data_IF_883581565199
#
_entry.id   IF_883581565199
#
_cell.length_a   1.000
_cell.length_b   1.000
_cell.length_c   1.000
_cell.angle_alpha   90.00
_cell.angle_beta   90.00
_cell.angle_gamma   90.00
#
_symmetry.space_group_name_H-M   'P 1'
#
loop_
_entity.id
_entity.type
_entity.pdbx_description
1 polymer ?
#
# COMPACT_ATOMS: atom_id res chain seq x y z
N UNK A 1 -20.82 -48.06 -21.67
CA UNK A 1 -22.26 -47.16 -21.56
C UNK A 1 -21.81 -46.72 -20.23
N UNK A 2 -21.13 -45.80 -20.08
CA UNK A 2 -20.85 -44.30 -18.72
C UNK A 2 -19.72 -43.93 -19.45
N UNK A 3 -20.17 -42.46 -19.70
CA UNK A 3 -19.49 -41.17 -19.77
C UNK A 3 -19.82 -40.11 -18.30
N UNK A 4 -18.59 -40.28 -17.94
CA UNK A 4 -17.99 -39.68 -16.82
C UNK A 4 -17.25 -38.41 -17.32
N UNK A 5 -17.74 -36.95 -16.25
CA UNK A 5 -17.09 -35.50 -16.38
C UNK A 5 -16.02 -35.99 -15.94
N UNK A 6 -14.60 -34.75 -16.46
CA UNK A 6 -13.77 -34.40 -15.44
C UNK A 6 -12.68 -33.60 -16.75
N UNK A 7 -12.62 -32.36 -16.54
CA UNK A 7 -11.86 -31.62 -17.38
C UNK A 7 -12.26 -30.18 -17.22
N UNK A 8 -11.44 -29.30 -16.45
CA UNK A 8 -10.92 -27.97 -16.61
C UNK A 8 -10.22 -27.18 -15.46
N UNK A 9 -9.24 -27.33 -14.62
CA UNK A 9 -8.57 -26.27 -13.87
C UNK A 9 -6.95 -26.60 -13.70
N UNK A 10 -6.41 -25.75 -14.15
CA UNK A 10 -4.61 -25.51 -14.75
C UNK A 10 -4.43 -24.70 -15.32
N UNK A 11 -4.26 -23.80 -15.56
CA UNK A 11 -3.39 -22.59 -16.14
C UNK A 11 -3.75 -21.01 -16.02
N UNK A 12 -2.69 -20.47 -14.84
CA UNK A 12 -1.35 -19.92 -15.10
C UNK A 12 -1.09 -19.39 -13.68
N UNK A 13 0.04 -19.87 -13.07
CA UNK A 13 1.19 -19.41 -12.66
C UNK A 13 2.48 -19.78 -12.14
N UNK A 14 3.02 -20.37 -13.17
CA UNK A 14 4.45 -21.70 -12.74
C UNK A 14 5.46 -21.44 -14.08
N UNK A 15 6.45 -20.60 -13.83
CA UNK A 15 7.24 -19.75 -14.56
C UNK A 15 8.18 -18.60 -14.64
N UNK A 16 8.62 -18.76 -13.44
CA UNK A 16 9.83 -17.93 -13.40
C UNK A 16 10.71 -18.14 -12.54
N UNK A 17 11.21 -19.29 -12.18
CA UNK A 17 12.89 -19.35 -11.45
C UNK A 17 13.07 -21.09 -11.47
N UNK A 18 14.15 -20.98 -12.52
CA UNK A 18 15.32 -22.26 -12.68
C UNK A 18 15.73 -21.47 -13.51
N UNK A 19 17.25 -21.04 -13.14
CA UNK A 19 18.32 -21.41 -13.92
C UNK A 19 19.13 -21.77 -12.74
N UNK A 20 19.83 -22.74 -12.58
CA UNK A 20 20.87 -23.58 -11.57
C UNK A 20 22.16 -23.34 -12.94
N UNK A 21 23.10 -23.49 -12.46
CA UNK A 21 24.40 -23.39 -13.14
C UNK A 21 24.88 -24.72 -14.00
N UNK A 22 25.36 -24.73 -14.78
CA UNK A 22 25.95 -25.76 -15.47
C UNK A 22 26.44 -25.06 -16.85
N UNK A 23 28.07 -24.90 -16.73
CA UNK A 23 28.79 -24.88 -17.97
C UNK A 23 30.74 -24.82 -17.70
N UNK A 24 31.09 -26.46 -17.74
CA UNK A 24 32.54 -26.36 -17.81
C UNK A 24 32.55 -27.03 -19.24
N UNK A 25 33.51 -26.30 -19.77
CA UNK A 25 34.45 -27.05 -21.04
C UNK A 25 34.66 -25.98 -22.17
N UNK A 26 36.12 -25.78 -22.29
CA UNK A 26 36.66 -25.29 -23.42
C UNK A 26 36.73 -24.34 -23.95
N UNK A 27 38.07 -23.55 -23.79
CA UNK A 27 38.40 -22.43 -24.13
C UNK A 27 39.11 -22.86 -25.92
N UNK A 28 39.28 -21.88 -26.88
CA UNK A 28 40.62 -21.69 -27.08
C UNK A 28 41.01 -20.19 -27.27
N UNK A 29 42.35 -19.78 -27.76
CA UNK A 29 42.92 -18.51 -27.84
C UNK A 29 42.87 -17.58 -28.59
N UNK A 30 43.04 -16.51 -28.42
CA UNK A 30 43.34 -15.91 -29.10
C UNK A 30 44.15 -14.35 -28.53
N UNK A 31 44.92 -14.22 -28.92
CA UNK A 31 45.92 -13.41 -28.15
C UNK A 31 46.60 -11.89 -28.87
N UNK A 32 46.46 -10.72 -28.46
CA UNK A 32 47.01 -9.27 -29.11
C UNK A 32 46.05 -8.33 -28.85
N UNK A 33 46.10 -7.22 -28.35
CA UNK A 33 47.71 -6.39 -28.02
C UNK A 33 47.38 -5.24 -26.70
N UNK A 34 48.50 -4.84 -26.55
CA UNK A 34 49.57 -3.94 -25.56
C UNK A 34 48.49 -2.60 -25.20
N UNK A 35 48.41 -2.21 -24.14
CA UNK A 35 49.14 -1.11 -24.06
C UNK A 35 48.73 0.35 -24.30
N UNK A 36 48.32 1.74 -24.05
CA UNK A 36 48.91 2.88 -23.71
C UNK A 36 48.40 3.55 -22.58
N UNK A 37 49.38 3.91 -21.71
CA UNK A 37 48.91 4.83 -20.75
C UNK A 37 49.63 6.44 -20.50
N UNK A 38 49.03 7.08 -20.13
CA UNK A 38 49.07 7.98 -19.47
C UNK A 38 48.18 9.56 -18.87
N UNK A 39 48.05 9.31 -18.06
CA UNK A 39 48.51 10.38 -16.90
C UNK A 39 48.24 12.34 -17.58
N UNK A 40 47.51 13.02 -16.67
CA UNK A 40 48.07 13.92 -15.85
C UNK A 40 46.72 14.36 -15.04
N UNK A 41 46.87 14.53 -13.98
CA UNK A 41 45.91 15.69 -12.85
C UNK A 41 46.58 16.93 -12.86
N UNK A 42 46.06 17.54 -11.98
CA UNK A 42 44.60 18.59 -11.63
C UNK A 42 44.90 20.12 -11.69
N UNK A 43 44.35 20.68 -10.81
CA UNK A 43 44.00 22.22 -10.13
C UNK A 43 42.88 23.15 -10.83
N UNK A 44 42.39 24.20 -10.22
CA UNK A 44 42.44 24.56 -9.30
C UNK A 44 40.77 25.06 -8.34
N UNK A 45 41.28 25.13 -6.96
CA UNK A 45 40.35 25.91 -6.17
C UNK A 45 40.78 27.39 -6.38
N UNK A 46 39.45 27.95 -6.36
CA UNK A 46 39.07 29.78 -5.88
C UNK A 46 38.27 29.89 -4.86
N UNK A 47 39.04 30.69 -3.85
CA UNK A 47 37.97 30.90 -2.82
C UNK A 47 38.02 32.26 -2.56
N UNK A 48 36.65 32.97 -2.34
CA UNK A 48 36.97 34.45 -2.04
C UNK A 48 35.36 34.69 -1.25
N UNK A 49 35.51 34.36 0.04
CA UNK A 49 35.25 35.62 1.01
C UNK A 49 33.83 36.22 1.17
N UNK A 50 33.22 35.91 1.93
CA UNK A 50 32.98 37.17 3.25
C UNK A 50 31.68 37.81 3.12
N UNK A 51 30.21 37.42 4.06
CA UNK A 51 29.51 38.44 4.51
C UNK A 51 28.75 37.95 5.25
N UNK A 52 29.04 37.91 6.70
CA UNK A 52 28.04 37.81 8.07
C UNK A 52 26.98 38.60 7.57
N UNK A 53 25.67 38.29 7.63
CA UNK A 53 24.48 39.42 8.17
C UNK A 53 23.90 38.43 9.17
N UNK A 54 23.74 38.90 10.64
CA UNK A 54 23.07 38.65 11.87
C UNK A 54 22.11 39.57 11.69
N UNK A 55 20.70 38.78 11.48
CA UNK A 55 19.29 39.44 11.55
C UNK A 55 18.86 38.34 13.16
N UNK A 56 19.03 38.52 13.90
CA UNK A 56 17.69 38.36 14.97
C UNK A 56 16.80 39.04 15.02
N UNK A 57 15.79 37.91 15.54
CA UNK A 57 14.20 38.00 15.19
C UNK A 57 13.74 37.13 16.71
N UNK A 58 13.37 38.35 17.67
CA UNK A 58 13.16 38.15 18.66
C UNK A 58 11.64 37.37 18.44
N UNK A 59 10.82 36.41 19.36
CA UNK A 59 9.52 35.99 19.39
C UNK A 59 8.81 36.75 20.37
N UNK A 60 7.22 37.42 19.94
CA UNK A 60 6.29 38.07 21.28
C UNK A 60 5.79 37.02 21.23
N UNK A 61 5.66 37.07 22.96
CA UNK A 61 5.44 36.00 24.00
C UNK A 61 3.75 36.76 24.16
N UNK A 62 2.76 36.36 23.88
CA UNK A 62 1.24 36.38 24.79
C UNK A 62 0.47 35.36 24.67
N UNK A 63 0.24 34.58 26.05
CA UNK A 63 -0.54 33.58 26.29
C UNK A 63 -2.10 34.64 27.49
N UNK A 64 -2.70 34.03 27.14
CA UNK A 64 -3.87 34.81 27.65
C UNK A 64 -4.53 34.84 28.87
N UNK A 65 -5.50 35.76 29.13
CA UNK A 65 -6.10 35.61 30.29
C UNK A 65 -7.75 35.31 30.53
N UNK A 66 -8.09 34.55 31.70
CA UNK A 66 -9.15 34.11 31.89
C UNK A 66 -9.18 34.13 32.99
N UNK A 67 -10.91 33.64 34.21
CA UNK A 67 -11.72 35.09 34.02
C UNK A 67 -11.73 35.50 35.48
N UNK A 68 -12.78 36.31 35.87
CA UNK A 68 -12.84 36.73 36.81
C UNK A 68 -14.31 35.75 37.27
N UNK A 69 -14.64 35.38 38.54
CA UNK A 69 -15.29 34.57 39.45
C UNK A 69 -15.66 35.77 40.32
N UNK A 70 -17.21 35.96 40.64
CA UNK A 70 -18.05 35.86 41.53
C UNK A 70 -19.24 35.74 41.33
N UNK A 71 -20.20 34.52 42.15
CA UNK A 71 -20.74 34.95 43.68
C UNK A 71 -21.69 35.58 43.68
N UNK A 72 -22.69 34.82 44.58
CA UNK A 72 -24.17 34.56 44.61
C UNK A 72 -24.67 35.65 44.97
N UNK A 73 -26.17 35.61 44.61
CA UNK A 73 -27.83 36.16 45.46
C UNK A 73 -28.75 36.05 45.08
N UNK A 74 -29.52 35.28 45.83
CA UNK A 74 -31.49 35.16 45.79
C UNK A 74 -31.93 36.55 45.33
N UNK A 75 -33.14 36.20 44.81
CA UNK A 75 -34.84 35.98 44.90
C UNK A 75 -35.60 35.50 44.17
N UNK A 76 -36.43 34.93 44.95
CA UNK A 76 -37.61 35.02 44.41
C UNK A 76 -38.93 33.21 44.12
N UNK A 77 -39.10 33.38 45.08
CA UNK A 77 -40.33 32.14 45.38
C UNK A 77 -41.45 32.81 44.30
N UNK A 78 -42.02 31.89 43.42
CA UNK A 78 -42.86 31.81 42.97
C UNK A 78 -43.46 30.12 43.03
N UNK A 79 -44.98 29.91 43.67
CA UNK A 79 -45.30 28.94 43.60
C UNK A 79 -46.44 28.85 42.61
N UNK A 80 -46.55 28.10 41.19
CA UNK A 80 -47.61 27.76 40.64
C UNK A 80 -47.65 25.99 40.55
N UNK A 81 -48.86 25.80 40.75
CA UNK A 81 -49.57 24.64 39.98
C UNK A 81 -48.60 23.30 39.43
N UNK A 82 -48.97 22.14 39.91
CA UNK A 82 -48.79 20.41 39.93
C UNK A 82 -49.21 20.03 38.42
N UNK A 83 -48.37 19.86 37.52
CA UNK A 83 -49.10 19.11 36.16
C UNK A 83 -49.35 17.38 36.27
N UNK A 84 -50.79 16.94 35.87
CA UNK A 84 -51.11 15.96 36.34
C UNK A 84 -49.99 15.09 35.81
N UNK A 85 -49.78 13.56 36.29
CA UNK A 85 -48.87 12.08 35.87
C UNK A 85 -49.40 12.00 34.16
N UNK A 86 -48.21 12.64 33.23
CA UNK A 86 -48.07 12.15 32.03
C UNK A 86 -47.37 11.03 32.11
N UNK A 87 -48.43 9.96 31.69
CA UNK A 87 -47.87 8.35 30.97
C UNK A 87 -47.11 8.84 30.16
N UNK A 88 -45.72 8.48 30.11
CA UNK A 88 -45.16 8.44 29.24
C UNK A 88 -44.51 6.86 28.74
N UNK A 89 -45.05 6.82 27.30
CA UNK A 89 -44.86 5.28 26.80
C UNK A 89 -43.22 4.71 26.99
N UNK A 90 -43.33 3.47 27.94
CA UNK A 90 -41.62 2.79 28.19
C UNK A 90 -41.69 2.03 26.46
N UNK A 91 -40.48 2.58 25.67
CA UNK A 91 -40.10 2.20 24.85
C UNK A 91 -38.96 1.22 25.08
N UNK A 92 -39.46 -0.03 25.06
CA UNK A 92 -38.39 -1.44 25.12
C UNK A 92 -37.26 -0.89 24.78
N UNK A 93 -35.93 -0.95 24.76
CA UNK A 93 -34.72 -0.89 24.52
C UNK A 93 -34.93 -1.73 23.01
N UNK A 94 -34.51 -1.46 22.12
CA UNK A 94 -34.22 -2.53 21.01
C UNK A 94 -33.44 -3.68 21.41
N UNK A 95 -34.03 -4.99 20.87
CA UNK A 95 -33.98 -5.98 21.32
C UNK A 95 -32.57 -6.13 20.03
N UNK A 96 -31.23 -6.20 21.26
CA UNK A 96 -29.74 -6.66 20.42
C UNK A 96 -30.15 -7.66 19.47
N UNK A 97 -30.02 -7.70 18.32
CA UNK A 97 -29.34 -8.89 17.84
C UNK A 97 -28.89 -10.32 18.37
N UNK A 98 -28.96 -10.84 18.18
CA UNK A 98 -27.58 -11.65 18.33
C UNK A 98 -26.77 -11.85 18.02
N UNK A 99 -25.67 -11.73 18.89
CA UNK A 99 -24.15 -11.49 17.87
C UNK A 99 -23.79 -12.57 17.18
N UNK A 100 -23.21 -12.48 16.20
CA UNK A 100 -23.13 -13.60 15.17
C UNK A 100 -22.01 -14.34 16.06
N UNK A 101 -22.06 -15.50 15.34
CA UNK A 101 -21.14 -16.38 16.70
C UNK A 101 -20.12 -17.21 15.11
N UNK A 102 -19.13 -16.39 15.34
CA UNK A 102 -17.83 -16.83 14.43
C UNK A 102 -16.85 -17.96 14.32
N UNK A 103 -16.75 -18.86 13.82
CA UNK A 103 -15.82 -20.18 13.90
C UNK A 103 -14.63 -20.33 13.18
N UNK A 104 -13.70 -20.13 14.03
CA UNK A 104 -12.41 -19.93 13.23
C UNK A 104 -11.20 -20.96 13.68
N UNK A 105 -12.31 -22.02 13.98
CA UNK A 105 -11.59 -23.54 14.95
C UNK A 105 -10.76 -23.84 14.29
N UNK A 106 -11.07 -24.04 12.40
CA UNK A 106 -10.11 -24.50 11.33
C UNK A 106 -8.78 -23.63 11.13
N UNK A 107 -8.49 -22.80 11.40
CA UNK A 107 -7.53 -21.34 11.19
C UNK A 107 -6.41 -22.08 11.69
N UNK A 108 -6.12 -22.11 13.09
CA UNK A 108 -5.05 -22.05 13.53
C UNK A 108 -4.32 -24.06 13.40
N UNK A 109 -5.13 -25.06 12.81
CA UNK A 109 -3.71 -25.90 12.45
C UNK A 109 -3.39 -25.64 11.25
N UNK A 110 -4.11 -24.90 10.42
CA UNK A 110 -3.82 -25.09 9.31
C UNK A 110 -2.47 -24.18 8.75
N UNK A 111 -2.39 -23.18 9.73
CA UNK A 111 -1.03 -21.65 10.00
C UNK A 111 -0.02 -22.65 10.54
N UNK A 112 -0.50 -23.37 12.04
CA UNK A 112 0.85 -23.99 12.67
C UNK A 112 1.48 -25.09 12.38
N UNK A 113 1.18 -25.98 11.21
CA UNK A 113 1.33 -26.85 10.40
C UNK A 113 2.13 -26.51 8.64
N UNK A 114 1.64 -25.23 8.78
CA UNK A 114 2.47 -24.68 7.28
C UNK A 114 3.75 -23.72 8.06
N UNK A 115 3.53 -23.12 8.68
CA UNK A 115 4.86 -22.30 9.86
C UNK A 115 5.91 -23.71 10.12
N UNK A 116 5.45 -24.67 10.84
CA UNK A 116 5.89 -26.11 11.14
C UNK A 116 6.69 -26.45 9.73
N UNK A 117 6.33 -27.03 8.59
CA UNK A 117 6.62 -27.89 7.52
C UNK A 117 7.39 -26.74 6.64
N UNK A 118 7.27 -25.20 6.32
CA UNK A 118 7.90 -24.47 5.96
C UNK A 118 9.13 -23.92 6.57
N UNK A 119 9.55 -24.20 8.18
CA UNK A 119 10.81 -23.68 8.67
C UNK A 119 10.83 -21.86 8.81
N UNK A 120 9.12 -21.73 8.64
CA UNK A 120 9.29 -20.21 8.82
C UNK A 120 9.18 -19.63 10.32
N UNK A 121 10.04 -18.27 10.31
CA UNK A 121 9.72 -17.58 11.70
C UNK A 121 8.42 -17.38 12.76
N UNK A 122 7.71 -17.55 11.78
CA UNK A 122 6.45 -17.26 12.43
C UNK A 122 5.38 -17.10 11.00
N UNK A 123 3.57 -16.51 11.63
CA UNK A 123 3.03 -15.82 11.01
C UNK A 123 2.13 -15.12 11.89
N UNK A 124 1.25 -13.81 11.12
CA UNK A 124 0.27 -13.14 12.19
C UNK A 124 -1.28 -13.90 11.00
N UNK A 125 -2.00 -13.47 11.83
CA UNK A 125 -3.40 -13.58 10.96
C UNK A 125 -3.85 -12.84 11.62
N UNK A 126 -4.97 -11.60 11.20
CA UNK A 126 -6.12 -10.94 11.61
C UNK A 126 -7.12 -10.86 10.62
N UNK A 127 -8.21 -10.73 11.02
CA UNK A 127 -9.92 -11.11 10.39
C UNK A 127 -10.39 -10.09 10.90
N UNK A 128 -11.01 -8.98 9.85
CA UNK A 128 -12.21 -7.74 10.30
C UNK A 128 -13.39 -7.81 9.50
N UNK A 129 -14.55 -7.66 10.09
CA UNK A 129 -15.85 -7.80 9.76
C UNK A 129 -16.15 -6.20 9.82
N UNK A 130 -17.25 -5.61 8.89
CA UNK A 130 -17.65 -4.56 8.63
C UNK A 130 -18.14 -4.07 9.76
N UNK A 131 -19.01 -4.74 10.66
CA UNK A 131 -20.08 -4.30 11.64
C UNK A 131 -19.23 -4.53 13.07
N UNK A 132 -18.58 -5.85 12.97
CA UNK A 132 -17.95 -6.15 14.31
C UNK A 132 -16.39 -6.14 14.85
N UNK A 133 -15.92 -5.59 13.52
CA UNK A 133 -14.50 -4.85 13.91
C UNK A 133 -13.61 -6.51 13.96
N UNK A 134 -12.28 -6.33 14.35
CA UNK A 134 -11.58 -7.38 14.26
C UNK A 134 -12.30 -8.70 14.98
N UNK A 135 -12.38 -9.55 14.52
CA UNK A 135 -13.40 -11.03 14.72
C UNK A 135 -12.38 -11.94 15.21
N UNK A 136 -10.93 -11.98 14.47
CA UNK A 136 -10.37 -13.03 14.22
C UNK A 136 -8.56 -12.15 14.64
N UNK A 137 -8.04 -12.87 15.21
CA UNK A 137 -6.17 -12.17 15.43
C UNK A 137 -5.83 -13.39 16.21
N UNK A 138 -4.79 -14.00 15.92
CA UNK A 138 -3.88 -15.09 15.97
C UNK A 138 -2.25 -14.99 15.58
N UNK A 139 -1.11 -14.96 16.40
CA UNK A 139 0.25 -15.00 15.98
C UNK A 139 1.14 -16.21 16.17
N UNK A 140 2.00 -16.26 15.31
CA UNK A 140 2.43 -18.04 15.91
C UNK A 140 4.07 -17.20 15.54
N UNK A 141 4.91 -18.46 16.47
CA UNK A 141 6.18 -18.19 15.82
C UNK A 141 6.52 -16.80 16.59
N UNK A 142 7.17 -16.00 16.00
CA UNK A 142 8.32 -14.57 16.48
C UNK A 142 7.26 -13.19 16.46
N UNK A 143 6.11 -13.91 15.82
CA UNK A 143 4.79 -12.38 15.40
C UNK A 143 3.89 -12.14 16.91
N UNK A 144 4.11 -10.85 16.43
CA UNK A 144 3.23 -10.08 17.48
C UNK A 144 1.92 -8.95 17.46
N UNK A 145 1.05 -9.06 17.42
CA UNK A 145 -0.05 -7.76 17.03
C UNK A 145 0.62 -6.57 16.54
N UNK A 146 1.62 -6.30 16.91
CA UNK A 146 2.43 -4.79 16.76
C UNK A 146 3.99 -4.99 15.88
N UNK A 147 4.24 -6.84 15.32
CA UNK A 147 5.19 -6.68 14.71
C UNK A 147 5.37 -6.07 13.44
N UNK A 148 6.42 -4.94 13.07
CA UNK A 148 5.83 -4.29 11.78
C UNK A 148 6.85 -5.43 10.82
N UNK A 149 6.33 -5.59 9.47
CA UNK A 149 6.67 -6.36 8.62
C UNK A 149 6.99 -5.03 7.33
N UNK A 150 8.31 -5.49 6.68
CA UNK A 150 8.04 -5.08 5.28
C UNK A 150 6.80 -5.93 4.35
N UNK A 151 6.11 -4.94 3.93
CA UNK A 151 4.96 -5.59 3.16
C UNK A 151 4.44 -5.38 1.43
N UNK A 152 6.29 -4.96 0.64
CA UNK A 152 6.35 -4.81 -0.41
C UNK A 152 4.95 -4.17 -0.87
N UNK A 153 4.54 -4.96 -2.13
CA UNK A 153 3.01 -4.92 -3.22
C UNK A 153 1.97 -4.32 -2.46
N UNK A 154 1.46 -5.09 -0.97
CA UNK A 154 0.86 -4.84 -0.50
C UNK A 154 0.79 -3.08 0.14
N UNK A 155 1.60 -2.58 -0.10
CA UNK A 155 1.48 -0.86 0.27
C UNK A 155 0.44 -0.09 -0.64
N UNK A 156 0.27 -0.86 -2.50
CA UNK A 156 -0.21 -0.28 -3.24
C UNK A 156 -2.07 0.72 -3.09
N UNK A 157 -2.92 -0.34 -2.56
CA UNK A 157 -4.08 0.34 -1.67
C UNK A 157 -3.67 1.42 -1.02
N UNK A 158 -2.50 1.47 0.16
CA UNK A 158 -2.41 2.50 0.79
C UNK A 158 -1.95 4.00 -0.31
N UNK A 159 -1.15 3.69 -1.36
CA UNK A 159 -0.44 4.46 -2.36
C UNK A 159 -1.83 5.55 -3.01
N UNK A 160 -2.36 4.19 -3.94
CA UNK A 160 -3.66 4.35 -4.52
C UNK A 160 -4.68 5.13 -3.92
N UNK A 161 -4.99 5.12 -2.40
CA UNK A 161 -5.87 5.76 -1.76
C UNK A 161 -5.25 7.14 -1.55
N UNK A 162 -3.69 7.69 -1.23
CA UNK A 162 -3.31 8.65 -0.65
C UNK A 162 -4.11 9.78 -2.15
N UNK A 163 -3.61 9.54 -3.43
CA UNK A 163 -3.92 9.97 -4.66
C UNK A 163 -5.40 10.33 -4.68
N UNK A 164 -6.20 9.56 -4.22
CA UNK A 164 -7.55 9.27 -4.25
C UNK A 164 -8.70 9.90 -3.18
N UNK A 165 -7.68 10.47 -2.05
CA UNK A 165 -7.72 11.42 -1.17
C UNK A 165 -7.23 13.07 -1.96
N UNK A 166 -6.59 12.94 -2.39
CA UNK A 166 -6.18 14.44 -2.99
C UNK A 166 -7.39 14.72 -3.87
N UNK A 167 -7.98 13.67 -4.93
CA UNK A 167 -8.85 13.67 -5.84
C UNK A 167 -10.12 13.98 -5.03
N UNK A 168 -10.88 13.63 -3.81
CA UNK A 168 -11.86 13.82 -3.09
C UNK A 168 -11.48 15.47 -2.16
N UNK A 169 -10.75 15.78 -2.04
CA UNK A 169 -10.09 17.24 -1.76
C UNK A 169 -10.37 17.91 -3.01
N UNK A 170 -10.17 17.46 -3.84
CA UNK A 170 -10.23 18.55 -5.46
C UNK A 170 -8.84 19.10 -5.57
N UNK A 171 -7.84 18.38 -5.02
CA UNK A 171 -6.34 19.41 -5.32
C UNK A 171 -5.87 17.86 -6.42
N UNK A 172 -6.52 16.73 -6.75
CA UNK A 172 -5.99 16.10 -8.57
C UNK A 172 -7.12 15.63 -8.79
N UNK A 173 -7.38 15.77 -10.26
CA UNK A 173 -8.09 15.01 -10.77
C UNK A 173 -7.88 13.59 -11.74
N UNK A 174 -7.91 12.79 -10.81
CA UNK A 174 -7.44 11.54 -11.29
C UNK A 174 -7.34 10.87 -12.65
N UNK A 175 -8.35 11.51 -13.44
CA UNK A 175 -8.79 11.06 -14.51
C UNK A 175 -8.49 12.19 -15.45
N UNK A 176 -7.98 13.52 -14.88
CA UNK A 176 -6.85 14.72 -15.56
C UNK A 176 -5.37 13.84 -16.01
N UNK A 177 -4.65 14.99 -17.21
CA UNK A 177 -3.58 14.66 -17.09
C UNK A 177 -2.73 15.06 -16.20
N UNK A 178 -1.91 13.81 -15.96
CA UNK A 178 -1.03 14.57 -14.75
C UNK A 178 0.08 15.67 -15.18
N UNK A 179 0.15 16.24 -16.28
CA UNK A 179 0.79 17.62 -16.63
C UNK A 179 0.05 18.63 -16.31
N UNK A 180 -0.64 18.52 -15.65
CA UNK A 180 -1.96 19.64 -15.43
C UNK A 180 -0.75 19.56 -13.88
N UNK A 181 -0.66 19.02 -13.38
CA UNK A 181 0.12 18.85 -12.06
C UNK A 181 1.86 19.51 -12.09
N UNK A 182 1.96 18.69 -12.90
CA UNK A 182 3.74 18.26 -13.31
C UNK A 182 4.42 18.99 -14.02
N UNK A 183 5.46 19.66 -14.90
CA UNK A 183 5.80 20.65 -15.51
C UNK A 183 6.05 19.32 -16.54
N UNK A 184 7.23 18.45 -16.05
CA UNK A 184 7.84 17.23 -16.88
C UNK A 184 6.91 16.16 -17.67
N UNK A 185 5.55 16.34 -16.51
CA UNK A 185 4.54 15.92 -17.33
C UNK A 185 4.33 15.84 -18.82
N UNK A 186 4.64 17.06 -19.61
CA UNK A 186 4.41 17.35 -20.74
C UNK A 186 5.37 16.48 -22.42
N UNK A 187 6.14 15.56 -21.35
CA UNK A 187 6.63 14.20 -21.93
C UNK A 187 5.50 13.13 -22.56
N UNK A 188 4.78 12.92 -21.79
CA UNK A 188 3.41 12.31 -22.38
C UNK A 188 2.52 12.75 -21.42
N UNK A 189 1.60 14.02 -22.69
CA UNK A 189 0.75 15.01 -21.89
C UNK A 189 -0.41 14.19 -22.09
N UNK A 190 -1.05 12.97 -22.42
CA UNK A 190 -2.64 12.29 -22.11
C UNK A 190 -2.68 11.57 -20.59
N UNK A 191 -1.49 10.98 -20.33
CA UNK A 191 -1.25 10.14 -19.30
C UNK A 191 -1.94 10.63 -17.78
N UNK A 192 -2.41 9.68 -17.32
CA UNK A 192 -3.40 10.10 -15.81
C UNK A 192 -3.40 9.42 -14.88
N UNK A 193 -3.56 9.94 -13.90
CA UNK A 193 -2.88 9.40 -12.34
C UNK A 193 -3.46 7.87 -12.31
N UNK A 194 -4.97 7.72 -12.92
CA UNK A 194 -5.88 6.24 -13.32
C UNK A 194 -4.94 5.58 -13.77
N UNK A 195 -4.41 5.80 -14.60
CA UNK A 195 -3.87 4.78 -15.77
C UNK A 195 -2.51 4.35 -15.28
N UNK A 196 -1.70 5.27 -13.84
CA UNK A 196 -0.67 5.04 -13.74
C UNK A 196 -0.98 3.95 -12.43
N UNK A 197 -1.80 4.48 -11.58
CA UNK A 197 -2.39 3.20 -10.33
C UNK A 197 -3.26 2.24 -10.89
N UNK A 198 -3.62 1.79 -12.38
CA UNK A 198 -4.54 0.70 -13.03
C UNK A 198 -3.01 0.04 -14.02
N UNK A 199 -2.21 -0.01 -13.69
CA UNK A 199 -1.28 -0.70 -14.62
C UNK A 199 -1.27 -0.41 -15.72
N UNK A 200 -2.34 0.78 -16.54
CA UNK A 200 -2.31 0.76 -17.72
C UNK A 200 -1.48 1.93 -18.46
N UNK A 201 -0.66 2.95 -18.06
CA UNK A 201 -0.27 4.14 -18.57
C UNK A 201 0.79 3.94 -19.56
N UNK A 202 1.15 2.65 -20.36
CA UNK A 202 2.26 2.15 -21.26
C UNK A 202 3.42 2.40 -21.24
N UNK A 203 3.75 2.90 -20.14
CA UNK A 203 5.17 2.87 -18.90
C UNK A 203 5.52 1.05 -19.38
N UNK A 204 7.21 1.29 -18.89
CA UNK A 204 7.49 -0.17 -18.64
C UNK A 204 7.32 -0.93 -17.55
N UNK A 205 6.83 -1.81 -16.90
CA UNK A 205 6.32 -2.52 -15.98
C UNK A 205 7.54 -3.35 -14.83
N UNK A 206 7.04 -4.07 -14.04
CA UNK A 206 8.28 -4.53 -13.56
C UNK A 206 8.47 -6.12 -14.22
N UNK A 207 7.20 -6.52 -15.49
CA UNK A 207 7.99 -7.67 -16.40
C UNK A 207 8.61 -7.16 -17.64
N UNK A 208 9.09 -7.90 -18.24
CA UNK A 208 9.58 -8.90 -18.05
C UNK A 208 11.40 -8.67 -17.20
N UNK A 209 11.44 -7.67 -16.88
CA UNK A 209 12.45 -7.15 -16.60
C UNK A 209 12.63 -6.02 -15.39
N UNK A 210 12.51 -6.82 -13.84
CA UNK A 210 12.40 -5.96 -12.75
C UNK A 210 13.30 -4.72 -12.95
N UNK A 211 14.32 -5.16 -13.16
CA UNK A 211 16.17 -3.94 -13.03
C UNK A 211 16.00 -3.18 -14.92
N UNK A 212 15.01 -2.91 -15.00
CA UNK A 212 14.94 -2.13 -16.64
C UNK A 212 16.23 -0.80 -16.05
N UNK A 213 16.77 -0.83 -16.90
CA UNK A 213 18.10 0.45 -16.55
C UNK A 213 17.46 1.53 -16.44
N UNK A 214 16.30 2.33 -17.11
CA UNK A 214 16.00 3.58 -17.43
C UNK A 214 15.18 3.93 -15.95
N UNK A 215 14.77 3.08 -15.48
CA UNK A 215 13.95 3.15 -13.72
C UNK A 215 14.55 2.76 -12.63
N UNK A 216 15.83 2.41 -12.30
CA UNK A 216 16.45 2.23 -11.54
C UNK A 216 16.51 2.85 -10.08
N UNK A 217 15.98 4.34 -10.23
CA UNK A 217 16.21 5.20 -9.61
C UNK A 217 14.55 4.66 -8.53
N UNK A 218 13.76 4.13 -8.82
CA UNK A 218 12.97 3.56 -8.13
C UNK A 218 13.24 2.28 -7.00
N UNK A 219 14.38 1.79 -7.23
CA UNK A 219 15.16 1.15 -5.99
C UNK A 219 16.27 1.71 -5.04
N UNK A 220 16.48 2.81 -5.59
CA UNK A 220 17.36 3.78 -4.43
C UNK A 220 17.01 4.59 -3.54
N UNK A 221 17.32 4.70 -2.42
CA UNK A 221 17.14 5.63 -1.37
C UNK A 221 17.55 7.00 -1.46
N UNK A 222 18.47 6.90 -2.59
CA UNK A 222 19.39 8.09 -2.90
C UNK A 222 18.51 9.26 -3.58
N UNK A 223 18.15 10.42 -3.57
CA UNK A 223 17.50 11.16 -4.80
C UNK A 223 16.10 11.86 -3.42
N UNK A 224 15.57 11.76 -4.28
CA UNK A 224 13.87 12.29 -3.94
C UNK A 224 12.85 11.98 -5.05
N UNK A 225 12.09 11.15 -4.67
CA UNK A 225 10.75 11.31 -5.16
C UNK A 225 10.61 11.90 -6.80
N UNK A 226 10.35 12.98 -6.30
CA UNK A 226 10.12 14.29 -7.88
C UNK A 226 11.20 13.80 -8.90
N UNK A 227 12.59 14.02 -8.10
CA UNK A 227 14.15 14.08 -9.35
C UNK A 227 13.50 12.38 -9.79
N UNK A 228 13.38 10.96 -9.36
CA UNK A 228 13.31 9.70 -9.43
C UNK A 228 11.83 9.82 -11.04
N UNK A 229 10.77 10.84 -10.36
CA UNK A 229 9.69 10.34 -11.29
C UNK A 229 9.93 11.18 -12.55
N UNK A 230 10.60 12.54 -12.39
CA UNK A 230 10.88 12.60 -13.76
C UNK A 230 11.85 12.49 -14.70
N UNK A 231 13.12 11.52 -13.92
CA UNK A 231 13.89 10.77 -14.82
C UNK A 231 13.33 10.02 -15.40
N UNK A 232 12.46 8.83 -14.93
CA UNK A 232 11.87 7.86 -15.68
C UNK A 232 10.91 8.65 -16.53
N UNK A 233 10.23 9.86 -16.74
CA UNK A 233 9.13 9.97 -17.21
C UNK A 233 9.59 10.59 -18.56
N UNK A 234 10.76 11.26 -18.58
CA UNK A 234 11.12 12.22 -19.19
C UNK A 234 12.49 11.22 -20.04
N UNK A 235 13.07 10.13 -19.97
CA UNK A 235 14.03 9.19 -20.43
C UNK A 235 13.68 9.27 -21.97
N UNK A 236 14.56 9.41 -22.50
CA UNK A 236 14.58 8.94 -23.86
C UNK A 236 15.13 7.26 -24.64
N UNK A 237 15.34 6.68 -22.69
CA UNK A 237 16.19 5.31 -23.32
C UNK A 237 14.93 4.38 -22.73
N UNK A 238 13.51 4.61 -23.03
CA UNK A 238 12.52 3.80 -23.12
C UNK A 238 11.87 3.64 -24.52
N UNK A 239 11.92 5.17 -24.96
CA UNK A 239 10.80 5.47 -26.14
C UNK A 239 10.92 4.09 -27.04
N UNK A 240 10.97 3.19 -26.76
CA UNK A 240 11.12 2.33 -28.09
C UNK A 240 10.58 1.10 -27.53
N UNK A 241 10.22 1.10 -25.98
CA UNK A 241 9.46 -0.03 -24.96
C UNK A 241 8.18 0.61 -24.86
N UNK A 242 7.81 1.81 -24.66
CA UNK A 242 6.69 2.41 -24.65
C UNK A 242 5.50 1.94 -25.19
N UNK A 243 4.17 1.73 -24.90
CA UNK A 243 3.17 1.65 -25.44
C UNK A 243 1.58 2.81 -25.61
N UNK A 244 0.65 2.98 -26.22
CA UNK A 244 -0.16 3.89 -25.78
C UNK A 244 -0.80 3.41 -24.42
N UNK A 245 -0.92 4.51 -23.70
CA UNK A 245 -1.87 4.01 -22.46
C UNK A 245 -3.17 3.24 -22.91
N UNK A 246 -3.84 2.93 -22.06
CA UNK A 246 -4.87 1.67 -22.01
C UNK A 246 -5.14 0.96 -23.62
N UNK A 247 -3.53 0.33 -23.33
CA UNK A 247 -3.45 -0.37 -24.87
C UNK A 247 -3.09 -1.92 -24.40
N UNK A 248 -2.08 -1.67 -23.03
CA UNK A 248 -1.27 -3.06 -22.79
C UNK A 248 -1.54 -2.70 -21.14
N UNK A 249 -1.86 -4.40 -20.30
CA UNK A 249 -1.89 -3.84 -18.89
C UNK A 249 -0.26 -4.29 -18.40
N UNK A 250 0.59 -3.39 -17.56
CA UNK A 250 1.67 -3.60 -17.44
C UNK A 250 1.89 -3.78 -16.12
N UNK A 251 2.13 -4.51 -15.27
CA UNK A 251 2.11 -4.70 -13.91
C UNK A 251 3.27 -3.74 -12.96
N UNK A 252 3.07 -3.13 -12.14
CA UNK A 252 4.03 -2.49 -11.04
C UNK A 252 5.17 -1.88 -11.87
N UNK A 253 6.16 -1.10 -10.92
CA UNK A 253 7.10 -0.35 -11.40
C UNK A 253 7.19 0.90 -11.15
N UNK A 254 7.85 1.55 -12.53
CA UNK A 254 8.26 2.74 -12.22
C UNK A 254 6.32 3.93 -12.40
N UNK A 255 5.78 3.52 -12.71
CA UNK A 255 4.52 4.47 -12.88
C UNK A 255 4.00 4.69 -11.45
N UNK A 256 4.27 3.65 -10.62
CA UNK A 256 3.58 3.97 -9.28
C UNK A 256 4.56 4.99 -8.67
N UNK A 257 6.24 5.14 -9.21
CA UNK A 257 6.52 6.12 -8.19
C UNK A 257 6.48 7.45 -9.36
N UNK A 258 5.61 7.74 -10.07
CA UNK A 258 5.37 9.03 -10.79
C UNK A 258 3.85 9.62 -10.16
N UNK A 259 3.01 8.34 -10.06
CA UNK A 259 1.94 8.25 -9.21
C UNK A 259 2.36 9.33 -7.80
N UNK A 260 3.28 8.70 -7.05
CA UNK A 260 3.84 9.75 -5.66
C UNK A 260 4.27 10.71 -6.23
N UNK A 261 4.79 10.85 -6.76
CA UNK A 261 5.33 12.19 -7.16
C UNK A 261 4.33 13.76 -8.05
N UNK A 262 3.18 13.14 -8.46
CA UNK A 262 2.56 13.85 -8.46
C UNK A 262 1.22 13.94 -7.45
N UNK A 263 0.98 13.13 -6.55
CA UNK A 263 0.82 13.07 -5.08
C UNK A 263 1.42 14.47 -4.53
N UNK A 264 2.73 14.23 -3.94
CA UNK A 264 3.70 15.49 -3.47
C UNK A 264 3.31 16.71 -4.36
N UNK A 265 3.76 16.85 -5.54
CA UNK A 265 3.39 18.27 -6.07
C UNK A 265 1.98 18.71 -6.03
N UNK A 266 0.68 17.97 -6.45
CA UNK A 266 -0.41 18.41 -6.30
C UNK A 266 -0.68 18.56 -4.45
N UNK A 267 -0.14 18.48 -3.50
CA UNK A 267 -0.33 19.23 -2.33
C UNK A 267 0.50 19.43 -2.09
N UNK A 268 1.36 19.61 -2.34
CA UNK A 268 3.15 20.54 -1.79
C UNK A 268 3.35 19.78 -0.42
N UNK A 269 2.94 19.14 -0.01
CA UNK A 269 3.37 18.32 1.42
C UNK A 269 4.45 16.94 0.88
N UNK A 270 5.44 16.72 1.77
CA UNK A 270 5.80 15.47 1.48
C UNK A 270 5.12 13.93 1.56
N UNK A 271 5.37 13.25 1.20
CA UNK A 271 4.73 11.12 1.03
C UNK A 271 4.60 11.09 3.04
N UNK A 272 6.02 11.46 3.20
CA UNK A 272 5.73 10.81 5.05
C UNK A 272 4.44 12.13 5.81
N UNK A 273 4.89 13.25 5.45
CA UNK A 273 3.32 13.91 5.81
C UNK A 273 1.96 13.78 5.40
N UNK A 274 2.12 13.24 4.27
CA UNK A 274 0.47 12.86 3.47
C UNK A 274 -0.01 11.53 4.36
N UNK A 275 1.29 10.36 4.51
CA UNK A 275 0.68 9.47 5.04
C UNK A 275 -0.13 9.49 6.76
N UNK A 276 0.80 10.86 7.23
CA UNK A 276 0.79 10.60 8.96
C UNK A 276 -0.65 11.49 8.78
N UNK A 277 -1.09 12.81 7.75
CA UNK A 277 -2.43 13.26 7.84
C UNK A 277 -3.67 12.39 7.38
N UNK A 278 -3.32 11.69 6.42
CA UNK A 278 -4.07 10.74 5.47
C UNK A 278 -4.91 9.84 6.59
N UNK A 279 -3.73 9.06 6.59
CA UNK A 279 -4.15 7.81 7.71
C UNK A 279 -3.60 7.49 9.23
N UNK A 280 -2.35 8.13 9.39
CA UNK A 280 -1.71 7.59 10.80
C UNK A 280 -2.53 8.61 11.79
N UNK A 281 -2.89 9.81 11.80
CA UNK A 281 -3.50 10.29 13.07
C UNK A 281 -5.12 10.10 12.89
N UNK A 282 -5.64 10.18 11.90
CA UNK A 282 -7.18 9.51 11.62
C UNK A 282 -7.54 8.41 11.36
N UNK A 283 -6.82 7.35 11.65
CA UNK A 283 -7.02 5.86 12.46
C UNK A 283 -6.34 5.45 13.23
N UNK A 284 -5.49 6.17 13.92
CA UNK A 284 -4.64 5.96 15.30
C UNK A 284 -3.83 4.77 14.45
N UNK A 285 -3.38 5.01 13.57
CA UNK A 285 -2.07 4.06 13.39
C UNK A 285 -0.69 4.35 14.29
N UNK A 286 0.00 2.97 15.06
CA UNK A 286 1.06 3.32 15.81
C UNK A 286 2.16 3.07 14.76
N UNK A 287 2.37 2.21 14.02
CA UNK A 287 3.14 1.94 12.61
C UNK A 287 2.63 1.45 11.16
N UNK A 288 2.55 2.81 10.52
CA UNK A 288 2.62 2.65 9.71
C UNK A 288 3.68 4.06 8.35
N UNK A 289 4.74 3.60 7.76
CA UNK A 289 5.61 4.71 7.34
C UNK A 289 5.92 3.73 6.06
N UNK A 290 6.59 4.73 5.44
CA UNK A 290 6.90 3.94 3.72
C UNK A 290 9.38 4.32 3.64
N UNK A 291 9.46 3.48 3.01
CA UNK A 291 11.23 3.59 2.94
C UNK A 291 11.49 3.20 1.34
N UNK A 292 12.81 2.97 1.17
CA UNK A 292 13.15 1.97 -0.43
C UNK A 292 14.07 1.58 -0.04
N UNK A 293 14.15 0.03 0.43
CA UNK A 293 15.08 -0.73 1.00
C UNK A 293 15.43 -1.83 -0.04
N UNK A 294 15.20 -1.38 -0.69
CA UNK A 294 15.40 -2.88 -1.80
C UNK A 294 16.86 -2.61 -2.45
N UNK A 295 16.89 -1.42 -2.18
CA UNK A 295 18.85 -1.35 -2.54
C UNK A 295 19.89 -1.12 -0.71
N UNK A 296 18.83 -0.68 0.31
CA UNK A 296 19.79 -0.69 1.52
C UNK A 296 20.17 -1.96 1.84
N UNK A 297 19.22 -3.52 1.70
CA UNK A 297 19.59 -4.50 2.05
C UNK A 297 19.82 -5.23 1.22
N UNK A 298 21.01 -6.30 1.59
CA UNK A 298 21.53 -7.66 0.57
C UNK A 298 20.51 -8.72 0.61
N UNK A 299 20.42 -8.79 -0.96
CA UNK A 299 18.97 -9.83 -0.86
C UNK A 299 18.25 -9.70 -2.02
N UNK A 300 18.21 -8.62 -2.21
CA UNK A 300 17.05 -8.37 -3.52
C UNK A 300 16.13 -7.98 -2.60
N UNK A 301 15.10 -9.31 -3.41
CA UNK A 301 13.49 -9.24 -3.33
C UNK A 301 13.54 -10.02 -2.52
N UNK A 302 14.50 -10.70 -1.62
CA UNK A 302 14.38 -11.62 -0.41
C UNK A 302 14.31 -11.14 0.91
N UNK A 303 13.02 -11.33 1.96
CA UNK A 303 12.54 -11.06 3.23
C UNK A 303 13.92 -10.12 4.13
N UNK A 304 14.38 -9.27 4.07
CA UNK A 304 15.62 -8.90 5.01
C UNK A 304 15.49 -9.34 6.65
N UNK A 305 16.15 -10.53 6.51
CA UNK A 305 16.08 -10.91 8.48
C UNK A 305 16.57 -10.04 8.96
N UNK A 306 17.60 -9.03 8.87
CA UNK A 306 18.00 -8.04 10.20
C UNK A 306 17.13 -6.99 10.31
N UNK A 307 15.53 -6.93 9.18
CA UNK A 307 14.97 -5.61 9.46
C UNK A 307 14.54 -6.13 10.69
N UNK A 308 14.28 -7.46 11.40
CA UNK A 308 13.94 -7.44 13.02
C UNK A 308 12.79 -7.08 13.02
N UNK A 309 11.76 -6.51 12.49
CA UNK A 309 10.35 -5.32 12.80
C UNK A 309 11.18 -4.06 13.58
N UNK A 310 12.20 -3.39 13.13
CA UNK A 310 12.45 -2.28 13.54
C UNK A 310 13.05 -1.28 12.62
N UNK A 311 11.91 -0.36 11.63
CA UNK A 311 12.70 0.85 10.92
C UNK A 311 13.76 1.71 11.24
N UNK A 312 14.25 1.11 12.37
CA UNK A 312 15.33 2.10 12.65
C UNK A 312 16.17 1.79 12.24
N UNK A 313 16.32 0.46 11.61
CA UNK A 313 17.53 -0.70 10.78
C UNK A 313 17.75 0.40 9.38
N UNK A 314 16.61 1.05 8.61
CA UNK A 314 16.92 1.50 7.17
C UNK A 314 17.05 2.84 7.29
N UNK A 315 17.89 3.20 6.21
CA UNK A 315 18.29 4.61 6.03
C UNK A 315 17.35 5.34 5.83
N UNK A 316 16.96 6.63 6.15
CA UNK A 316 14.98 7.63 5.71
C UNK A 316 16.18 8.10 4.27
N UNK A 317 14.81 8.14 4.00
CA UNK A 317 15.05 8.50 2.25
C UNK A 317 14.00 9.49 2.35
N UNK A 318 14.31 10.48 1.36
CA UNK A 318 13.48 11.15 0.50
C UNK A 318 13.17 10.85 -1.10
N UNK A 319 13.33 9.41 -1.34
CA UNK A 319 12.90 8.34 -2.70
C UNK A 319 11.98 7.84 -2.00
N UNK A 320 11.41 7.44 -1.25
CA UNK A 320 10.31 6.13 -0.74
C UNK A 320 9.95 5.32 -1.89
N UNK A 321 9.72 3.83 -1.68
CA UNK A 321 9.95 2.86 -3.09
C UNK A 321 7.55 3.22 -3.05
N UNK A 322 7.37 3.66 -3.95
CA UNK A 322 5.67 4.16 -4.04
C UNK A 322 5.19 2.62 -3.90
N UNK A 323 5.43 1.62 -4.88
CA UNK A 323 4.65 0.28 -4.69
C UNK A 323 4.50 -0.78 -3.99
N UNK A 324 5.87 -0.59 -3.12
CA UNK A 324 6.25 -1.64 -2.67
C UNK A 324 7.24 -0.83 -1.40
N UNK A 325 7.17 0.08 -0.86
CA UNK A 325 7.83 0.72 0.25
C UNK A 325 7.75 0.67 1.65
N UNK A 326 6.43 0.46 1.70
CA UNK A 326 5.47 0.74 3.14
C UNK A 326 6.32 -0.65 4.16
N UNK A 327 5.57 -0.10 5.26
CA UNK A 327 5.54 -1.28 6.51
C UNK A 327 4.88 -0.90 7.36
N UNK A 328 4.35 -1.94 8.22
CA UNK A 328 2.87 -1.73 8.69
C UNK A 328 2.87 -2.96 9.90
N UNK A 329 2.24 -2.68 10.90
CA UNK A 329 1.74 -3.97 12.14
C UNK A 329 0.95 -4.55 11.37
N UNK A 330 0.64 -5.69 12.04
CA UNK A 330 -0.94 -6.74 11.32
C UNK A 330 -2.11 -5.79 11.91
N UNK A 331 -2.14 -5.19 13.55
CA UNK A 331 -2.96 -4.59 13.95
C UNK A 331 -3.30 -3.62 13.50
N UNK A 332 -2.86 -2.29 12.77
CA UNK A 332 -2.35 -1.37 12.06
C UNK A 332 -2.84 -1.08 10.49
N UNK A 333 -2.68 -2.46 10.03
CA UNK A 333 -3.23 -3.46 8.83
C UNK A 333 -4.71 -3.10 8.64
N UNK A 334 -5.14 -4.26 9.69
CA UNK A 334 -6.62 -4.41 10.19
C UNK A 334 -7.20 -3.34 10.10
N UNK A 335 -7.11 -2.16 10.63
CA UNK A 335 -7.26 -0.87 10.63
C UNK A 335 -8.00 0.20 9.02
N UNK A 336 -7.01 -0.46 8.61
CA UNK A 336 -7.06 0.03 6.72
C UNK A 336 -8.02 -0.70 6.29
N UNK A 337 -8.16 -2.26 6.80
CA UNK A 337 -8.66 -2.70 6.04
C UNK A 337 -10.00 -2.26 6.44
N UNK A 338 -10.66 -2.48 7.78
CA UNK A 338 -12.20 -1.34 8.34
C UNK A 338 -11.98 -0.46 7.57
N UNK A 339 -11.40 0.77 7.14
CA UNK A 339 -11.44 1.98 6.36
C UNK A 339 -12.17 1.45 4.81
N UNK A 340 -11.40 0.41 4.66
CA UNK A 340 -12.17 0.03 3.17
C UNK A 340 -13.21 -0.21 3.26
N UNK A 341 -13.63 -1.44 4.47
CA UNK A 341 -14.89 -1.65 4.54
C UNK A 341 -16.04 -1.20 4.96
N UNK A 342 -15.37 -0.22 5.32
CA UNK A 342 -16.87 1.08 6.12
C UNK A 342 -17.08 2.40 5.81
N UNK A 343 -16.67 2.34 4.51
CA UNK A 343 -17.25 3.51 3.44
C UNK A 343 -15.94 4.90 3.36
N UNK A 344 -15.04 3.97 4.08
CA UNK A 344 -13.76 4.94 4.18
C UNK A 344 -13.63 5.84 5.22
N UNK A 345 -14.08 5.45 6.08
CA UNK A 345 -14.12 6.15 7.73
C UNK A 345 -13.11 5.32 8.34
N UNK A 346 -12.72 5.84 9.38
CA UNK A 346 -11.72 5.85 10.51
C UNK A 346 -12.17 6.36 12.02
N UNK A 347 -13.25 5.77 12.51
CA UNK A 347 -13.83 6.39 13.64
C UNK A 347 -14.76 7.53 13.15
N UNK A 348 -14.42 8.92 13.43
CA UNK A 348 -15.30 9.69 12.85
C UNK A 348 -14.52 10.42 11.88
N UNK A 349 -13.49 9.95 11.00
CA UNK A 349 -12.99 10.70 10.34
C UNK A 349 -13.23 9.99 8.90
N UNK A 350 -13.16 10.75 8.00
CA UNK A 350 -13.60 10.57 6.61
C UNK A 350 -12.30 10.32 5.62
N UNK A 351 -11.48 9.71 5.30
CA UNK A 351 -10.60 8.87 5.12
C UNK A 351 -10.27 9.46 3.61
N UNK A 352 -11.65 8.22 2.79
CA UNK A 352 -11.52 8.08 1.36
C UNK A 352 -13.25 8.77 1.79
N UNK A 353 -13.52 8.63 0.19
CA UNK A 353 -15.33 9.08 -0.38
C UNK A 353 -15.27 7.30 -0.42
N UNK A 354 -16.69 7.47 -0.77
CA UNK A 354 -17.61 5.85 -0.94
C UNK A 354 -17.01 6.00 -2.46
N UNK A 355 -16.93 7.32 -3.15
CA UNK A 355 -16.68 7.08 -4.89
C UNK A 355 -15.26 7.23 -5.39
N UNK A 356 -13.99 7.12 -4.26
CA UNK A 356 -13.20 7.07 -4.17
C UNK A 356 -12.90 5.34 -3.63
N UNK A 357 -13.45 4.58 -3.03
CA UNK A 357 -13.64 3.03 -2.57
C UNK A 357 -14.11 2.89 -4.02
N UNK A 358 -14.95 2.93 -4.66
CA UNK A 358 -15.63 2.57 -5.24
C UNK A 358 -14.37 2.20 -6.75
N UNK A 359 -14.11 3.11 -6.97
CA UNK A 359 -13.10 3.47 -8.26
C UNK A 359 -11.59 2.74 -7.36
N UNK A 360 -11.06 2.25 -6.18
CA UNK A 360 -9.72 1.52 -6.06
C UNK A 360 -10.62 -0.02 -6.25
N UNK A 361 -11.53 -0.35 -6.05
CA UNK A 361 -11.98 -1.62 -6.09
C UNK A 361 -12.59 -1.99 -7.27
N UNK A 362 -12.95 -1.41 -8.42
CA UNK A 362 -13.63 -1.44 -9.45
C UNK A 362 -12.31 -2.22 -10.52
N UNK A 363 -12.82 -3.13 -11.76
CA UNK A 363 -11.89 -3.69 -12.12
C UNK A 363 -11.81 -2.94 -13.48
N UNK A 364 -10.79 -1.83 -13.16
CA UNK A 364 -10.29 -0.78 -14.44
C UNK A 364 -10.01 -1.70 -15.55
N UNK A 365 -9.10 -2.52 -15.72
CA UNK A 365 -8.54 -3.39 -16.64
C UNK A 365 -9.54 -4.19 -17.18
N UNK A 366 -10.67 -4.78 -16.59
CA UNK A 366 -11.57 -5.56 -17.15
C UNK A 366 -12.78 -4.23 -18.36
N UNK A 367 -12.89 -3.09 -17.42
CA UNK A 367 -13.81 -2.30 -18.11
C UNK A 367 -12.83 -1.28 -19.51
N UNK A 368 -11.75 -1.13 -19.75
CA UNK A 368 -10.57 -0.72 -20.63
C UNK A 368 -10.54 -1.69 -21.43
N UNK A 369 -9.85 -3.14 -20.99
CA UNK A 369 -9.38 -4.40 -22.45
C UNK A 369 -10.36 -5.08 -22.72
N UNK A 370 -11.82 -5.15 -22.01
CA UNK A 370 -13.31 -6.10 -22.64
C UNK A 370 -12.39 -7.18 -22.52
N UNK A 371 -12.73 -8.23 -23.88
CA UNK A 371 -12.40 -9.35 -24.19
C UNK A 371 -10.86 -9.48 -23.83
N UNK A 372 -10.06 -8.19 -24.19
CA UNK A 372 -8.81 -8.63 -24.46
C UNK A 372 -7.80 -8.42 -23.21
N UNK A 373 -8.72 -8.36 -21.98
CA UNK A 373 -8.08 -8.30 -20.63
C UNK A 373 -7.39 -9.36 -20.16
N UNK A 374 -6.31 -9.22 -19.13
CA UNK A 374 -6.05 -10.40 -18.56
C UNK A 374 -6.85 -11.07 -18.10
N UNK A 375 -6.71 -12.39 -17.53
CA UNK A 375 -7.47 -13.94 -16.73
C UNK A 375 -8.17 -13.21 -15.25
N UNK A 376 -7.24 -12.20 -15.10
CA UNK A 376 -7.46 -11.15 -13.67
C UNK A 376 -7.89 -10.31 -14.03
N UNK A 377 -8.53 -9.61 -13.34
CA UNK A 377 -8.80 -8.08 -13.26
C UNK A 377 -7.46 -7.04 -12.22
N UNK A 378 -8.09 -5.98 -12.52
CA UNK A 378 -7.19 -4.83 -11.71
C UNK A 378 -8.06 -3.68 -11.24
N UNK A 379 -7.92 -3.04 -10.19
CA UNK A 379 -8.43 -1.96 -9.82
C UNK A 379 -7.55 -1.13 -9.63
N UNK A 380 -7.21 -0.23 -8.50
CA UNK A 380 -6.28 0.61 -8.07
C UNK A 380 -5.39 0.62 -6.97
N UNK A 381 -4.91 -0.49 -7.10
CA UNK A 381 -4.25 -1.39 -5.64
C UNK A 381 -4.71 -2.68 -5.55
N UNK A 382 -5.43 -2.97 -6.49
CA UNK A 382 -6.23 -4.55 -5.94
C UNK A 382 -5.85 -5.26 -7.25
N UNK A 383 -5.57 -6.51 -7.06
CA UNK A 383 -5.92 -7.42 -8.02
C UNK A 383 -7.44 -8.25 -7.45
N UNK A 384 -8.08 -8.09 -9.04
CA UNK A 384 -9.66 -8.36 -8.88
C UNK A 384 -10.22 -9.95 -9.44
N UNK A 385 -10.72 -11.08 -8.23
CA UNK A 385 -11.04 -12.07 -9.24
C UNK A 385 -12.25 -12.01 -9.12
N UNK A 386 -12.43 -12.16 -9.98
CA UNK A 386 -13.60 -11.55 -11.35
C UNK A 386 -14.88 -12.78 -11.21
N UNK A 387 -14.53 -14.37 -10.95
CA UNK A 387 -15.22 -15.78 -10.30
C UNK A 387 -15.56 -15.44 -8.80
N UNK A 388 -14.78 -14.91 -7.92
CA UNK A 388 -15.07 -14.52 -6.53
C UNK A 388 -15.57 -13.68 -6.23
N UNK A 389 -15.12 -12.43 -7.04
CA UNK A 389 -15.64 -11.42 -6.21
C UNK A 389 -13.97 -10.47 -5.70
N UNK A 390 -13.36 -11.38 -4.92
CA UNK A 390 -12.33 -11.10 -4.08
C UNK A 390 -11.08 -10.19 -4.39
N UNK A 391 -11.06 -9.06 -3.68
CA UNK A 391 -9.69 -8.09 -3.65
C UNK A 391 -8.50 -8.85 -3.19
N UNK A 392 -7.21 -8.79 -3.57
CA UNK A 392 -6.29 -9.29 -2.98
C UNK A 392 -4.81 -8.35 -3.73
N UNK A 393 -3.56 -7.94 -2.39
CA UNK A 393 -2.75 -8.01 -3.19
C UNK A 393 -1.29 -8.47 -2.47
N UNK A 394 -0.72 -9.58 -3.14
CA UNK A 394 0.10 -10.17 -2.18
C UNK A 394 1.41 -9.11 -2.67
N UNK A 395 2.10 -9.33 -1.25
CA UNK A 395 3.36 -8.71 -1.07
C UNK A 395 4.40 -9.52 -1.45
N UNK A 396 5.61 -8.80 -2.32
CA UNK A 396 6.86 -9.71 -2.83
C UNK A 396 7.41 -10.48 -1.08
N UNK A 397 7.19 -10.11 0.40
CA UNK A 397 7.52 -11.12 1.13
C UNK A 397 6.80 -11.75 2.18
N UNK A 398 5.33 -11.81 1.49
CA UNK A 398 4.60 -13.19 1.84
C UNK A 398 3.32 -12.32 2.64
N UNK A 399 2.92 -11.26 3.23
CA UNK A 399 2.10 -10.53 3.02
C UNK A 399 0.90 -10.77 2.17
N UNK A 400 -0.36 -10.95 2.84
CA UNK A 400 -1.67 -11.33 1.68
C UNK A 400 -2.76 -10.62 2.23
N UNK A 401 -3.05 -9.32 2.08
CA UNK A 401 -4.20 -8.82 2.05
C UNK A 401 -5.31 -9.01 1.42
N UNK A 402 -6.82 -9.08 1.90
CA UNK A 402 -7.68 -9.35 0.73
C UNK A 402 -9.12 -9.53 1.41
N UNK A 403 -10.44 -8.68 0.87
CA UNK A 403 -11.29 -8.16 1.19
C UNK A 403 -12.39 -8.54 0.22
N UNK A 404 -13.55 -9.14 0.58
CA UNK A 404 -14.70 -9.45 0.12
C UNK A 404 -15.49 -8.45 0.45
N UNK A 405 -15.78 -7.47 -0.23
CA UNK A 405 -16.81 -6.34 -0.30
C UNK A 405 -18.53 -6.57 0.06
N UNK A 406 -19.08 -8.28 -0.70
CA UNK A 406 -20.15 -8.16 -0.44
C UNK A 406 -20.77 -9.61 0.66
N UNK A 407 -19.75 -10.12 1.00
CA UNK A 407 -19.97 -10.71 2.77
C UNK A 407 -19.56 -9.89 3.56
N UNK A 408 -18.84 -8.67 3.22
CA UNK A 408 -18.43 -7.50 4.51
C UNK A 408 -17.48 -7.88 5.40
N UNK A 409 -16.23 -8.95 4.82
CA UNK A 409 -15.08 -8.86 5.79
C UNK A 409 -13.39 -8.66 4.68
N UNK A 410 -12.80 -8.65 5.85
CA UNK A 410 -11.00 -8.63 4.96
C UNK A 410 -10.28 -9.20 6.25
N UNK A 411 -9.23 -9.50 5.44
CA UNK A 411 -8.49 -10.39 6.57
C UNK A 411 -6.49 -9.92 5.82
N UNK A 412 -5.69 -9.66 6.71
CA UNK A 412 -4.39 -9.37 6.31
C UNK A 412 -3.43 -10.34 7.12
N UNK A 413 -3.15 -11.84 5.99
CA UNK A 413 -1.50 -12.32 6.18
C UNK A 413 -0.46 -12.15 6.61
N UNK A 414 0.30 -11.96 6.94
CA UNK A 414 2.04 -11.84 7.43
C UNK A 414 2.78 -13.14 7.60
N UNK A 415 3.61 -12.98 6.77
CA UNK A 415 4.80 -13.78 6.90
C UNK A 415 6.10 -13.20 6.11
N UNK A 416 7.51 -13.37 7.30
CA UNK A 416 8.35 -12.66 6.48
C UNK A 416 9.27 -13.76 5.66
N UNK A 417 8.92 -14.11 4.52
CA UNK A 417 9.38 -14.69 3.04
C UNK A 417 9.23 -14.67 1.87
N UNK A 418 8.20 -14.73 1.29
CA UNK A 418 8.53 -14.65 0.09
C UNK A 418 6.39 -14.88 -0.80
N UNK A 419 6.47 -14.03 -1.75
CA UNK A 419 5.12 -14.08 -2.17
C UNK A 419 4.29 -15.23 -2.54
N UNK A 420 5.20 -16.20 -3.21
CA UNK A 420 4.56 -17.67 -3.50
C UNK A 420 3.83 -18.16 -2.20
N UNK A 421 5.01 -18.30 -1.22
CA UNK A 421 4.79 -18.98 0.68
C UNK A 421 3.46 -18.08 1.23
N UNK A 422 3.44 -16.56 1.07
CA UNK A 422 2.28 -16.00 1.34
C UNK A 422 1.20 -16.96 1.04
N UNK A 423 1.14 -16.64 -0.61
CA UNK A 423 -0.46 -16.91 -1.32
C UNK A 423 -0.51 -18.19 -0.96
N UNK A 424 0.06 -19.06 -1.36
CA UNK A 424 0.02 -20.73 -0.63
C UNK A 424 -0.78 -20.74 0.36
N UNK A 425 -0.34 -20.01 1.27
CA UNK A 425 -0.91 -20.15 3.03
C UNK A 425 -2.25 -19.33 2.95
N UNK A 426 -2.67 -18.31 2.23
CA UNK A 426 -2.94 -17.69 2.26
C UNK A 426 -4.77 -18.42 1.07
N UNK A 427 -4.00 -18.96 0.40
CA UNK A 427 -5.01 -19.94 -0.65
C UNK A 427 -5.83 -21.01 0.31
N UNK A 428 -5.30 -21.46 0.97
CA UNK A 428 -5.43 -22.69 2.11
C UNK A 428 -6.56 -21.85 3.54
N UNK A 429 -6.78 -21.02 3.38
CA UNK A 429 -7.47 -20.05 4.17
C UNK A 429 -8.64 -19.30 4.02
N UNK A 430 -8.54 -18.79 2.43
CA UNK A 430 -9.62 -18.31 2.09
C UNK A 430 -11.02 -18.76 2.41
N UNK A 431 -11.23 -20.54 1.78
CA UNK A 431 -12.67 -21.23 2.08
C UNK A 431 -12.71 -21.11 3.33
N UNK A 432 -11.98 -21.52 4.19
CA UNK A 432 -12.26 -21.75 5.79
C UNK A 432 -12.48 -19.90 6.66
N UNK A 433 -12.07 -19.39 6.01
CA UNK A 433 -11.93 -17.62 6.20
C UNK A 433 -13.60 -17.18 6.03
N UNK A 434 -13.71 -17.80 4.95
CA UNK A 434 -15.33 -17.01 4.43
C UNK A 434 -16.32 -18.16 4.78
N UNK A 435 -15.80 -19.46 4.95
CA UNK A 435 -17.35 -20.63 6.08
C UNK A 435 -17.24 -19.54 7.36
N UNK A 436 -16.09 -19.40 8.00
CA UNK A 436 -16.28 -18.69 9.23
C UNK A 436 -17.37 -17.77 9.57
N UNK A 437 -17.01 -17.05 8.09
CA UNK A 437 -17.43 -15.66 8.55
C UNK A 437 -18.86 -15.64 8.33
N UNK A 438 -19.16 -16.46 6.95
CA UNK A 438 -20.41 -16.25 6.42
C UNK A 438 -21.92 -17.06 7.02
N UNK A 439 -20.96 -18.01 7.93
CA UNK A 439 -21.76 -19.29 9.00
C UNK A 439 -22.69 -18.42 9.97
N UNK A 440 -22.91 -17.50 10.37
CA UNK A 440 -23.61 -16.39 10.99
C UNK A 440 -24.59 -16.30 11.42
#
# INVERSE_FOLDING_TARGET
MTVGANAILGCTLAGLLAITACAEGERPSATGVVVGSSTTSPLQFEDEGGGEVTTTVEPPTTVPPEPPSTDSAENGRVFDEDPAPTTVPTTEPPTSEPAQEYDFTAVAPVVEAFVDERGLNGAGLIIVDRDDGVVYEEQWGEFTPDRISLIASSSKMITAGVLLRLHDDGLLDIDAPIADVVEWGIANPDITAAQLLSNSSGLVGLGPEPGYAPYLCQFLAAGTLQACAETIFTTPDDDADLVASDTEFRYGGAQWQIAGAVAEAASGTSWDELIEEIYVEPCGLDALGYNNHFAQIPGGFEYPVDFAGDPATLIDTANPNMEGGAYASPSDYAKLLLMQLRGGTCGDSQVLSQDALDRMHGDRVGAVYGDAAPGTGYGMGWWVDRESGRLTDPGAYGSVPWLDLEEGYGAYLVIEANSVTGLELATQLYDIVETAVTAG
#
